data_IF_399358024795
#
_entry.id   IF_399358024795
#
_cell.length_a   1.000
_cell.length_b   1.000
_cell.length_c   1.000
_cell.angle_alpha   90.00
_cell.angle_beta   90.00
_cell.angle_gamma   90.00
#
_symmetry.space_group_name_H-M   'P 1'
#
loop_
_entity.id
_entity.type
_entity.pdbx_description
1 polymer ?
#
# COMPACT_ATOMS: atom_id res chain seq x y z
N UNK A 1 16.38 -0.83 13.00
CA UNK A 1 15.27 -1.20 12.52
C UNK A 1 14.46 -2.58 12.64
N UNK A 2 14.18 -3.09 13.10
CA UNK A 2 13.94 -4.54 13.63
C UNK A 2 12.99 -5.10 12.57
N UNK A 3 13.81 -6.05 11.74
CA UNK A 3 13.22 -6.62 10.75
C UNK A 3 12.72 -7.95 11.33
N UNK A 4 11.16 -8.35 11.67
CA UNK A 4 10.71 -9.48 12.40
C UNK A 4 9.76 -10.10 11.15
N UNK A 5 10.45 -11.64 11.29
CA UNK A 5 9.63 -12.53 10.70
C UNK A 5 8.49 -13.26 11.11
N UNK A 6 7.40 -13.15 11.31
CA UNK A 6 6.11 -13.59 11.93
C UNK A 6 5.47 -14.33 10.57
N UNK A 7 5.18 -15.45 10.75
CA UNK A 7 4.38 -16.39 9.85
C UNK A 7 4.94 -15.99 8.48
N UNK A 8 4.25 -16.16 7.22
CA UNK A 8 4.43 -15.95 6.13
C UNK A 8 4.54 -14.50 5.70
N UNK A 9 5.10 -13.33 6.64
CA UNK A 9 5.30 -12.06 6.39
C UNK A 9 6.82 -11.79 6.95
N UNK A 10 6.85 -10.62 6.23
CA UNK A 10 8.21 -9.68 6.84
C UNK A 10 7.76 -8.03 7.02
N UNK A 11 8.31 -7.78 7.85
CA UNK A 11 7.38 -6.36 8.85
C UNK A 11 8.70 -5.31 8.44
N UNK A 12 8.40 -4.07 8.13
CA UNK A 12 9.79 -3.10 8.21
C UNK A 12 8.86 -1.82 9.16
N UNK A 13 9.34 -1.35 10.00
CA UNK A 13 8.27 -0.20 11.03
C UNK A 13 9.42 0.93 11.37
N UNK A 14 9.06 1.38 11.49
CA UNK A 14 9.83 2.88 11.59
C UNK A 14 10.42 3.26 13.44
N UNK A 15 9.05 2.22 14.31
CA UNK A 15 9.12 2.35 15.11
C UNK A 15 7.59 3.38 15.84
N UNK A 16 6.96 4.25 15.11
CA UNK A 16 6.30 5.14 15.37
C UNK A 16 4.46 4.51 15.69
N UNK A 17 4.10 5.30 16.76
CA UNK A 17 2.76 4.58 17.00
C UNK A 17 1.83 5.53 16.07
N UNK A 18 1.03 4.68 15.46
CA UNK A 18 -0.33 5.20 14.83
C UNK A 18 -1.39 5.44 15.36
N UNK A 19 -2.63 6.32 15.32
CA UNK A 19 -3.91 6.09 15.41
C UNK A 19 -4.36 5.18 15.03
N UNK A 20 -5.34 3.44 16.06
CA UNK A 20 -6.05 2.20 15.02
C UNK A 20 -6.71 2.76 14.76
N UNK A 21 -7.77 4.07 14.72
CA UNK A 21 -8.58 4.35 14.01
C UNK A 21 -8.73 4.91 12.92
N UNK A 22 -7.58 5.64 12.67
CA UNK A 22 -7.07 6.27 11.28
C UNK A 22 -6.11 5.34 10.76
N UNK A 23 -5.84 4.35 11.03
CA UNK A 23 -4.43 3.57 10.29
C UNK A 23 -5.20 2.83 9.19
N UNK A 24 -5.04 2.87 8.28
CA UNK A 24 -4.89 1.93 7.22
C UNK A 24 -3.80 1.80 5.94
N UNK A 25 -4.39 0.99 4.71
CA UNK A 25 -3.29 0.42 3.77
C UNK A 25 -3.52 0.62 2.41
N UNK A 26 -2.64 1.28 1.55
CA UNK A 26 -2.13 1.04 0.11
C UNK A 26 -1.98 -0.73 -0.07
N UNK A 27 -2.34 -1.09 -1.08
CA UNK A 27 -2.32 -3.04 -1.25
C UNK A 27 -1.17 -2.84 -2.74
N UNK A 28 -0.40 -3.73 -3.16
CA UNK A 28 0.20 -3.76 -4.14
C UNK A 28 0.38 -5.19 -4.13
N UNK A 29 -0.58 -5.63 -5.54
CA UNK A 29 -0.13 -7.45 -6.06
C UNK A 29 0.95 -6.92 -6.97
N UNK A 30 1.90 -8.42 -6.42
CA UNK A 30 2.87 -8.16 -7.52
C UNK A 30 3.29 -9.96 -7.99
N UNK A 31 3.88 -10.48 -8.85
CA UNK A 31 4.07 -11.66 -9.13
C UNK A 31 5.80 -11.88 -8.02
N UNK A 32 5.93 -12.96 -7.48
CA UNK A 32 6.01 -13.47 -6.20
C UNK A 32 7.63 -13.57 -6.64
N UNK A 33 7.52 -14.19 -8.01
CA UNK A 33 8.89 -14.92 -7.95
C UNK A 33 9.79 -13.77 -8.68
N UNK A 34 9.51 -13.15 -9.39
CA UNK A 34 10.17 -11.89 -10.49
C UNK A 34 10.70 -10.54 -9.77
N UNK A 35 9.58 -10.66 -8.45
CA UNK A 35 9.67 -8.76 -8.35
C UNK A 35 10.16 -8.87 -6.52
N UNK A 36 9.75 -10.03 -6.24
CA UNK A 36 9.43 -9.51 -4.69
C UNK A 36 10.93 -9.11 -3.93
N UNK A 37 12.07 -9.41 -4.21
CA UNK A 37 13.02 -8.83 -3.84
C UNK A 37 13.38 -7.10 -4.12
N UNK A 38 12.95 -6.78 -5.19
CA UNK A 38 12.35 -5.27 -5.64
C UNK A 38 11.28 -4.50 -5.20
N UNK A 39 10.72 -5.32 -4.33
CA UNK A 39 9.21 -4.94 -3.51
C UNK A 39 10.09 -4.93 -2.39
N UNK A 40 10.99 -5.49 -1.74
CA UNK A 40 11.57 -5.41 -0.44
C UNK A 40 11.93 -4.61 -0.55
N UNK A 41 13.01 -4.03 -1.21
CA UNK A 41 14.08 -2.70 -0.94
C UNK A 41 13.13 -1.39 -1.17
N UNK A 42 11.90 -1.44 -1.48
CA UNK A 42 10.61 -0.41 -1.37
C UNK A 42 10.08 -0.23 -0.18
N UNK A 43 10.02 -1.25 0.20
CA UNK A 43 9.44 -1.44 1.75
C UNK A 43 10.32 -0.74 2.41
N UNK A 44 11.31 -1.25 2.53
CA UNK A 44 12.55 -0.89 3.43
C UNK A 44 12.64 0.47 3.23
N UNK A 45 12.58 0.93 2.07
CA UNK A 45 12.92 1.91 1.58
C UNK A 45 11.94 3.43 1.97
N UNK A 46 10.50 2.92 1.99
CA UNK A 46 8.89 3.42 1.88
C UNK A 46 9.25 3.97 3.87
N UNK A 47 10.02 3.38 4.54
CA UNK A 47 9.79 3.15 6.14
C UNK A 47 11.00 4.29 6.51
N UNK A 48 12.12 3.52 5.73
CA UNK A 48 13.67 4.60 6.47
C UNK A 48 13.24 6.39 5.67
N UNK A 49 12.32 6.45 4.59
CA UNK A 49 12.40 7.66 4.36
C UNK A 49 10.97 8.38 4.62
N UNK A 50 11.00 7.46 5.50
CA UNK A 50 9.29 8.44 6.41
C UNK A 50 7.59 8.59 5.51
N UNK A 51 8.39 7.80 4.27
CA UNK A 51 6.83 8.08 3.69
C UNK A 51 5.55 6.94 4.59
N UNK A 52 6.04 5.77 4.79
CA UNK A 52 4.78 5.24 5.53
C UNK A 52 5.59 4.78 7.02
N UNK A 53 4.41 4.74 7.79
CA UNK A 53 5.27 4.48 9.16
C UNK A 53 5.12 2.57 9.10
N UNK A 54 4.79 1.95 8.93
CA UNK A 54 4.87 0.54 8.46
C UNK A 54 4.72 0.28 6.93
N UNK A 55 5.67 -0.90 6.43
CA UNK A 55 5.20 -2.01 5.61
C UNK A 55 5.22 -3.19 5.96
N UNK A 56 4.40 -3.83 5.02
CA UNK A 56 4.31 -5.38 5.43
C UNK A 56 4.02 -6.04 3.88
N UNK A 57 5.17 -7.04 3.71
CA UNK A 57 5.88 -7.82 2.81
C UNK A 57 5.42 -9.28 2.75
N UNK A 58 4.61 -10.04 1.83
CA UNK A 58 4.56 -11.42 1.64
C UNK A 58 6.02 -12.17 2.07
N UNK A 59 6.38 -13.32 2.80
CA UNK A 59 7.28 -13.91 2.74
C UNK A 59 7.47 -15.44 1.65
N UNK A 60 6.46 -15.78 1.39
CA UNK A 60 6.13 -16.69 0.42
C UNK A 60 4.26 -16.27 -0.44
N UNK A 61 4.76 -16.93 -1.80
CA UNK A 61 3.30 -16.61 -2.97
C UNK A 61 2.52 -17.48 -2.41
N UNK A 62 1.39 -16.65 -2.79
CA UNK A 62 0.03 -17.07 -2.62
C UNK A 62 -0.26 -18.12 -3.56
N UNK A 63 -1.59 -18.99 -3.63
CA UNK A 63 -1.58 -20.39 -4.37
C UNK A 63 -1.81 -20.02 -6.04
N UNK A 64 -1.73 -18.86 -6.25
CA UNK A 64 -1.71 -17.78 -7.84
C UNK A 64 -0.32 -17.51 -8.18
N UNK A 65 1.06 -17.76 -7.42
CA UNK A 65 2.16 -17.20 -7.82
C UNK A 65 2.69 -15.86 -6.96
N UNK A 66 1.34 -15.35 -6.86
CA UNK A 66 1.36 -13.52 -6.52
C UNK A 66 1.69 -13.33 -5.21
N UNK A 67 2.58 -12.68 -4.89
CA UNK A 67 3.08 -11.19 -3.44
C UNK A 67 2.05 -10.59 -3.37
N UNK A 68 1.84 -9.98 -1.81
CA UNK A 68 1.42 -8.70 -1.88
C UNK A 68 1.85 -7.73 -0.49
N UNK A 69 2.43 -6.52 -0.98
CA UNK A 69 2.70 -5.56 -0.40
C UNK A 69 2.21 -5.05 0.09
N UNK A 70 2.18 -4.34 1.65
CA UNK A 70 0.76 -2.99 2.05
C UNK A 70 1.46 -2.42 2.96
N UNK A 71 1.56 -1.09 2.51
CA UNK A 71 2.37 0.13 3.02
C UNK A 71 0.85 1.41 3.72
N UNK A 72 1.49 0.97 5.57
CA UNK A 72 0.74 1.27 6.32
C UNK A 72 0.87 3.13 7.27
N UNK A 73 -0.18 3.97 6.88
CA UNK A 73 -0.21 4.75 7.36
C UNK A 73 -1.81 5.58 7.57
N UNK A 74 -1.78 6.82 8.47
CA UNK A 74 -3.19 7.25 8.71
C UNK A 74 -4.07 8.06 7.61
N UNK A 75 -5.13 8.11 7.35
CA UNK A 75 -5.98 8.23 6.29
C UNK A 75 -6.00 9.81 6.52
N UNK A 76 -5.20 10.60 7.05
CA UNK A 76 -6.27 11.96 7.43
C UNK A 76 -4.55 12.71 7.69
N UNK A 77 -3.42 11.77 7.28
CA UNK A 77 -1.93 12.54 7.00
C UNK A 77 -1.74 12.75 5.30
N UNK A 78 -2.12 14.09 5.10
CA UNK A 78 -2.36 14.10 3.97
C UNK A 78 -1.21 14.49 2.83
N UNK A 79 0.28 14.76 3.73
CA UNK A 79 1.40 14.97 3.38
C UNK A 79 1.85 13.97 3.03
N UNK A 80 1.76 12.67 3.64
CA UNK A 80 2.17 11.25 3.87
C UNK A 80 1.30 10.59 2.57
N UNK A 81 0.04 10.51 2.39
CA UNK A 81 -0.76 10.63 1.14
C UNK A 81 -0.08 10.84 0.02
N UNK A 82 0.57 11.96 -0.10
CA UNK A 82 1.31 12.66 -1.45
C UNK A 82 2.18 12.00 -1.02
N UNK A 83 3.43 11.78 -0.70
CA UNK A 83 4.52 10.83 -0.86
C UNK A 83 4.13 9.46 -1.17
N UNK A 84 3.45 8.95 -0.62
CA UNK A 84 2.86 7.01 -0.80
C UNK A 84 2.83 7.01 -2.57
N UNK A 85 1.09 7.92 -3.06
CA UNK A 85 1.26 7.99 -4.52
C UNK A 85 2.01 7.81 -5.41
N UNK A 86 2.80 9.31 -4.94
CA UNK A 86 4.34 9.34 -5.73
C UNK A 86 5.06 8.97 -5.86
N UNK A 87 5.25 7.65 -4.93
CA UNK A 87 6.37 6.78 -4.49
C UNK A 87 6.14 5.54 -5.54
N UNK A 88 4.61 5.36 -5.25
CA UNK A 88 3.91 4.10 -5.69
C UNK A 88 4.02 4.63 -7.62
N UNK A 89 3.24 5.51 -7.99
CA UNK A 89 3.56 6.03 -9.59
C UNK A 89 5.25 6.12 -10.25
N UNK A 90 5.63 6.55 -9.28
CA UNK A 90 7.63 6.74 -9.87
C UNK A 90 7.87 5.31 -9.43
N UNK A 91 7.45 4.42 -9.11
CA UNK A 91 8.23 2.95 -8.95
C UNK A 91 7.27 1.96 -10.03
N UNK A 92 6.43 2.41 -10.70
CA UNK A 92 5.60 1.58 -11.79
C UNK A 92 4.95 0.64 -10.06
N UNK A 93 4.66 0.68 -9.51
CA UNK A 93 3.71 -0.01 -8.54
C UNK A 93 2.22 -0.12 -8.32
N UNK A 94 1.74 0.83 -9.01
CA UNK A 94 0.21 1.26 -9.23
C UNK A 94 -0.18 0.27 -11.01
N UNK A 95 -1.10 -0.52 -11.09
CA UNK A 95 -1.26 -1.22 -11.91
C UNK A 95 -2.04 -0.47 -13.23
N UNK A 96 -1.29 -0.60 -14.45
CA UNK A 96 -2.26 0.03 -15.66
C UNK A 96 -3.14 -0.84 -16.46
N UNK A 97 -4.03 0.07 -16.52
CA UNK A 97 -5.44 -0.67 -17.97
C UNK A 97 -4.37 -0.95 -18.94
N UNK A 98 -5.37 -1.24 -20.27
CA UNK A 98 -4.60 -1.69 -21.37
C UNK A 98 -4.90 -0.44 -22.01
N UNK A 99 -5.88 0.77 -21.61
CA UNK A 99 -5.74 2.19 -21.99
C UNK A 99 -4.89 3.06 -21.62
N UNK A 100 -3.67 2.30 -20.89
CA UNK A 100 -2.89 3.26 -19.82
C UNK A 100 -3.41 3.72 -18.92
N UNK A 101 -4.47 4.16 -18.36
CA UNK A 101 -4.88 4.01 -17.18
C UNK A 101 -4.64 3.84 -16.19
N UNK A 102 -4.53 4.60 -14.94
CA UNK A 102 -3.92 3.76 -13.32
C UNK A 102 -5.22 3.15 -13.10
N UNK A 103 -5.03 1.53 -12.33
CA UNK A 103 -6.02 1.19 -11.53
C UNK A 103 -6.63 2.04 -10.27
N UNK A 104 -8.28 2.09 -9.87
CA UNK A 104 -8.32 3.05 -9.19
C UNK A 104 -8.12 1.62 -8.11
N UNK A 105 -7.15 2.06 -7.06
CA UNK A 105 -6.91 1.41 -6.01
C UNK A 105 -7.24 1.68 -4.77
N UNK A 106 -7.84 1.11 -3.64
CA UNK A 106 -8.77 1.48 -2.61
C UNK A 106 -7.72 1.95 -1.55
N UNK A 107 -7.67 2.76 -0.78
CA UNK A 107 -7.15 2.70 0.86
C UNK A 107 -7.84 1.90 1.54
N UNK A 108 -7.38 0.77 2.45
CA UNK A 108 -7.96 0.02 3.17
C UNK A 108 -7.56 0.24 4.70
N UNK A 109 -8.77 0.92 5.63
CA UNK A 109 -8.83 1.00 6.95
C UNK A 109 -8.31 -0.36 7.52
N UNK A 110 -7.27 -0.44 8.83
CA UNK A 110 -7.22 -1.78 9.62
C UNK A 110 -8.76 -1.82 9.91
N UNK A 111 -9.46 -1.02 10.95
CA UNK A 111 -10.61 -1.49 11.57
C UNK A 111 -11.56 -1.96 10.56
N UNK A 112 -11.94 -1.23 9.32
CA UNK A 112 -13.33 -1.98 8.43
C UNK A 112 -12.32 -3.27 8.20
N UNK A 113 -11.03 -3.89 8.00
CA UNK A 113 -10.01 -5.17 7.75
C UNK A 113 -10.65 -5.72 8.69
N UNK A 114 -10.75 -5.05 10.29
CA UNK A 114 -10.96 -6.10 11.56
C UNK A 114 -12.69 -6.53 11.72
N UNK A 115 -13.02 -5.53 10.72
CA UNK A 115 -14.95 -5.91 10.95
C UNK A 115 -15.11 -6.72 10.01
N UNK A 116 -14.78 -7.59 8.89
CA UNK A 116 -14.62 -8.31 8.20
C UNK A 116 -15.71 -7.74 6.96
N UNK A 117 -15.71 -6.70 6.90
CA UNK A 117 -16.03 -5.55 5.57
C UNK A 117 -15.16 -5.70 4.04
N UNK A 118 -15.49 -6.76 3.22
CA UNK A 118 -14.82 -7.15 2.49
C UNK A 118 -16.02 -6.99 1.19
N UNK A 119 -17.12 -6.86 1.51
CA UNK A 119 -17.99 -7.14 0.56
C UNK A 119 -19.06 -5.86 -0.02
N UNK A 120 -20.80 -5.64 -0.55
CA UNK A 120 -21.20 -4.97 -0.71
C UNK A 120 -21.42 -3.32 0.28
N UNK A 121 -21.02 -3.74 1.46
CA UNK A 121 -20.99 -2.73 2.16
C UNK A 121 -19.65 -2.13 2.47
N UNK A 122 -18.47 -2.47 1.74
CA UNK A 122 -17.68 -1.55 2.02
C UNK A 122 -17.43 -0.43 1.17
N UNK A 123 -17.29 0.73 1.78
CA UNK A 123 -17.17 2.31 1.57
C UNK A 123 -15.92 2.59 1.62
N UNK A 124 -15.41 2.21 0.67
CA UNK A 124 -13.50 2.83 0.63
C UNK A 124 -14.04 4.43 0.96
N UNK A 125 -13.23 4.82 1.90
CA UNK A 125 -13.11 6.00 2.65
C UNK A 125 -12.18 6.74 2.20
N UNK A 126 -11.36 6.47 1.14
CA UNK A 126 -10.28 6.85 -0.07
C UNK A 126 -9.93 6.02 -0.97
N UNK A 127 -10.12 6.60 -2.34
CA UNK A 127 -9.97 5.94 -3.22
C UNK A 127 -9.08 6.77 -4.37
N UNK A 128 -7.98 6.22 -5.47
CA UNK A 128 -7.34 6.52 -5.71
C UNK A 128 -7.61 7.83 -6.52
N UNK A 129 -8.58 7.42 -7.65
CA UNK A 129 -9.41 9.03 -8.28
C UNK A 129 -9.60 10.13 -7.30
N UNK A 130 -9.60 9.91 -6.57
CA UNK A 130 -9.96 11.40 -5.33
C UNK A 130 -8.65 12.31 -5.12
N UNK A 131 -7.97 11.47 -5.19
CA UNK A 131 -6.86 11.88 -5.36
C UNK A 131 -5.71 12.64 -6.65
N UNK A 132 -5.86 11.63 -7.58
CA UNK A 132 -5.33 11.72 -8.71
C UNK A 132 -6.36 11.78 -9.90
N UNK A 133 -5.91 12.23 -10.89
CA UNK A 133 -6.87 12.03 -12.04
C UNK A 133 -6.23 10.57 -12.91
N UNK A 134 -6.54 9.26 -13.24
CA UNK A 134 -6.18 8.48 -13.46
C UNK A 134 -5.59 8.19 -14.64
N UNK A 135 -5.66 8.92 -15.62
CA UNK A 135 -5.34 8.84 -16.93
C UNK A 135 -3.70 9.72 -16.42
N UNK A 136 -3.54 10.74 -16.06
CA UNK A 136 -2.23 11.43 -16.18
C UNK A 136 -1.79 11.17 -14.61
N UNK A 137 -2.10 11.04 -13.90
CA UNK A 137 -1.10 10.53 -12.24
C UNK A 137 -1.01 11.78 -12.43
N UNK A 138 -1.46 12.72 -12.53
CA UNK A 138 -1.36 14.61 -11.54
C UNK A 138 -2.29 14.61 -10.64
N UNK A 139 -1.86 15.04 -9.56
CA UNK A 139 -2.94 15.03 -8.59
C UNK A 139 -4.13 16.29 -8.67
N UNK A 140 -4.98 16.12 -8.38
CA UNK A 140 -6.46 16.94 -8.42
C UNK A 140 -5.73 18.34 -7.36
N UNK A 141 -6.66 19.29 -8.09
CA UNK A 141 -6.44 20.67 -7.39
C UNK A 141 -7.78 20.91 -6.60
#
# INVERSE_FOLDING_TARGET
MDNVILANWEYFTSGKNMDKFKTGKWMVFFNFFDARDTIRSYCEKSVVEEIVSTAKLSSMPRKDGNGVACFFLEIDDLDRQKKIINFLIENNLIPKKKNGDYYNLSFKLDEQTRNNEYNESFKSVLKLEELIDLRTGEWKQ
#
